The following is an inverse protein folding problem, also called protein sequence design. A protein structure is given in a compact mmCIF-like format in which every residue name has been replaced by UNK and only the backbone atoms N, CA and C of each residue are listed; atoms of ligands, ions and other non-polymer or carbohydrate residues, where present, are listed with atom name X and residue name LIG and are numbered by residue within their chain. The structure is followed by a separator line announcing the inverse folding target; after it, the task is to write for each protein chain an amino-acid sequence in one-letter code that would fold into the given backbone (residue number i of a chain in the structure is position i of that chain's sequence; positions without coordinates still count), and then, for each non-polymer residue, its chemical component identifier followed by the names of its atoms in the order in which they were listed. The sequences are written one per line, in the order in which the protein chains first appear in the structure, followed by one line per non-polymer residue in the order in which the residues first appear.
data_IF_076956606989
#
_entry.id   IF_076956606989
#
_cell.length_a   1.000
_cell.length_b   1.000
_cell.length_c   1.000
_cell.angle_alpha   90.00
_cell.angle_beta   90.00
_cell.angle_gamma   90.00
#
_symmetry.space_group_name_H-M   'P 1'
#
loop_
_entity.id
_entity.type
_entity.pdbx_description
1 polymer ?
#
# COMPACT_ATOMS: atom_id res chain seq x y z
N UNK A 1 -20.50 11.37 -13.72
CA UNK A 1 -21.10 11.61 -12.36
C UNK A 1 -19.71 11.17 -11.80
N UNK A 2 -19.55 12.07 -10.42
CA UNK A 2 -18.19 11.79 -9.67
C UNK A 2 -18.65 10.61 -8.77
N UNK A 3 -17.84 9.44 -8.33
CA UNK A 3 -17.96 8.86 -7.27
C UNK A 3 -17.94 9.08 -5.86
N UNK A 4 -18.96 9.35 -5.40
CA UNK A 4 -18.58 10.08 -3.68
C UNK A 4 -17.99 9.29 -2.90
N UNK A 5 -16.68 9.52 -2.54
CA UNK A 5 -16.33 8.51 -1.62
C UNK A 5 -16.35 8.84 0.10
N UNK A 6 -16.45 8.08 1.24
CA UNK A 6 -16.41 8.44 2.69
C UNK A 6 -15.19 7.51 2.61
N UNK A 7 -14.33 8.17 4.12
CA UNK A 7 -13.58 7.58 4.92
C UNK A 7 -13.70 7.88 6.50
N UNK A 8 -13.87 6.08 7.19
CA UNK A 8 -13.97 5.95 7.87
C UNK A 8 -12.70 5.61 8.81
N UNK A 9 -12.57 6.45 9.69
CA UNK A 9 -10.91 6.63 10.56
C UNK A 9 -9.84 7.44 10.21
N UNK A 10 -9.56 8.39 10.23
CA UNK A 10 -8.34 9.37 9.66
C UNK A 10 -7.12 9.03 10.20
N UNK A 11 -6.57 8.02 10.18
CA UNK A 11 -4.78 7.05 10.06
C UNK A 11 -4.22 7.98 9.13
N UNK A 12 -2.74 7.57 9.38
CA UNK A 12 -2.06 8.23 8.57
C UNK A 12 -2.25 7.52 7.37
N UNK A 13 -2.40 6.40 7.02
CA UNK A 13 -2.67 5.67 5.62
C UNK A 13 -3.89 6.41 4.63
N UNK A 14 -4.98 6.50 5.54
CA UNK A 14 -5.93 6.93 5.12
C UNK A 14 -6.03 8.59 4.42
N UNK A 15 -5.27 9.37 5.36
CA UNK A 15 -4.93 10.42 4.95
C UNK A 15 -4.02 11.11 4.03
N UNK A 16 -2.82 9.85 3.99
CA UNK A 16 -1.85 10.19 3.00
C UNK A 16 -2.73 9.72 1.51
N UNK A 17 -3.53 8.98 1.21
CA UNK A 17 -4.54 8.23 0.47
C UNK A 17 -5.07 9.59 -0.58
N UNK A 18 -5.54 10.67 0.61
CA UNK A 18 -6.40 12.21 -0.09
C UNK A 18 -5.67 12.66 -1.16
N UNK A 19 -4.61 12.89 -1.00
CA UNK A 19 -3.73 13.58 -2.58
C UNK A 19 -4.20 12.70 -3.61
N UNK A 20 -3.89 11.62 -3.30
CA UNK A 20 -3.74 10.70 -5.08
C UNK A 20 -5.28 10.48 -5.23
N UNK A 21 -6.27 9.93 -4.20
CA UNK A 21 -7.52 10.25 -4.74
C UNK A 21 -7.98 11.86 -5.02
N UNK A 22 -7.56 13.04 -4.66
CA UNK A 22 -7.99 14.29 -5.31
C UNK A 22 -7.46 14.54 -6.51
N UNK A 23 -6.45 13.62 -7.19
CA UNK A 23 -5.76 13.64 -8.17
C UNK A 23 -7.04 13.18 -9.52
N UNK A 24 -8.14 12.62 -8.43
CA UNK A 24 -8.78 11.31 -9.66
C UNK A 24 -9.73 12.58 -10.00
N UNK A 25 -9.91 13.34 -11.41
CA UNK A 25 -11.55 13.72 -11.93
C UNK A 25 -12.63 12.68 -11.62
N UNK A 26 -12.60 11.58 -11.28
CA UNK A 26 -13.61 10.98 -11.62
C UNK A 26 -14.30 10.22 -9.95
N UNK A 27 -13.38 10.96 -8.90
CA UNK A 27 -14.00 10.60 -7.52
C UNK A 27 -14.05 12.18 -7.14
N UNK A 28 -14.84 12.02 -5.69
CA UNK A 28 -14.94 12.77 -4.60
C UNK A 28 -14.93 12.65 -3.00
N UNK A 29 -13.81 13.21 -2.77
CA UNK A 29 -14.82 12.72 -1.30
C UNK A 29 -15.10 13.78 -0.13
N UNK A 30 -16.40 13.15 0.03
CA UNK A 30 -17.19 13.82 0.89
C UNK A 30 -17.71 14.15 2.51
N UNK A 31 -16.96 13.09 2.85
CA UNK A 31 -16.59 13.02 4.34
C UNK A 31 -15.40 12.30 4.87
N UNK A 32 -15.21 13.02 6.17
CA UNK A 32 -13.67 11.89 6.82
C UNK A 32 -14.87 11.78 8.28
N UNK A 33 -14.39 10.68 9.03
CA UNK A 33 -14.56 10.22 10.36
C UNK A 33 -13.95 10.00 11.04
N UNK A 34 -13.41 10.59 12.25
CA UNK A 34 -12.87 10.07 13.36
C UNK A 34 -12.80 10.32 14.50
N UNK A 35 -13.24 9.70 15.52
CA UNK A 35 -13.25 9.61 16.95
C UNK A 35 -12.81 10.62 17.71
N UNK A 36 -11.21 11.28 17.25
CA UNK A 36 -10.57 11.84 17.70
C UNK A 36 -10.29 12.79 17.14
N UNK A 37 -10.88 13.75 16.61
CA UNK A 37 -10.63 15.23 15.69
C UNK A 37 -9.72 15.62 15.98
N UNK A 38 -9.10 15.90 17.17
CA UNK A 38 -8.16 16.61 17.23
C UNK A 38 -6.33 15.94 17.34
N UNK A 39 -6.66 14.59 17.27
CA UNK A 39 -5.78 14.10 16.84
C UNK A 39 -5.61 13.59 15.26
N UNK A 40 -6.64 13.73 14.53
CA UNK A 40 -6.98 13.81 13.21
C UNK A 40 -6.01 14.73 12.98
N UNK A 41 -6.73 15.89 12.85
CA UNK A 41 -5.55 17.03 12.75
C UNK A 41 -4.60 17.41 12.52
N UNK A 42 -4.20 17.16 13.65
CA UNK A 42 -2.85 16.79 13.83
C UNK A 42 -2.23 16.04 13.20
N UNK A 43 -2.85 14.49 12.96
CA UNK A 43 -1.78 13.73 12.07
C UNK A 43 -1.88 14.58 10.87
N UNK A 44 -2.98 15.00 10.14
CA UNK A 44 -3.04 16.02 8.52
C UNK A 44 -2.11 16.74 8.78
N UNK A 45 -1.37 17.55 9.70
CA UNK A 45 -0.84 19.26 9.95
C UNK A 45 0.63 18.05 9.48
N UNK A 46 0.97 17.27 10.04
CA UNK A 46 1.90 16.52 9.51
C UNK A 46 2.37 16.18 8.17
N UNK A 47 1.20 15.94 7.65
CA UNK A 47 0.86 15.89 6.09
C UNK A 47 1.02 16.67 5.23
N UNK A 48 0.71 18.26 6.06
CA UNK A 48 0.96 19.07 4.68
C UNK A 48 0.19 20.46 4.97
N UNK A 49 -0.10 21.56 4.86
CA UNK A 49 -1.24 22.22 4.75
C UNK A 49 -2.38 22.20 4.25
N UNK A 50 -2.14 21.48 2.55
CA UNK A 50 -3.32 21.12 2.15
C UNK A 50 -4.04 20.21 2.48
N UNK A 51 -3.75 19.25 3.22
CA UNK A 51 -4.37 18.17 3.67
C UNK A 51 -5.19 18.23 4.61
N UNK A 52 -4.16 19.42 5.66
CA UNK A 52 -4.77 19.80 7.14
C UNK A 52 -6.21 20.46 6.62
N UNK A 53 -6.12 21.12 5.23
CA UNK A 53 -7.11 22.23 5.55
C UNK A 53 -8.32 21.26 4.84
N UNK A 54 -8.22 20.34 3.73
CA UNK A 54 -9.38 19.60 3.34
C UNK A 54 -9.54 18.61 4.26
N UNK A 55 -9.11 17.98 5.19
CA UNK A 55 -9.34 17.13 6.39
C UNK A 55 -10.27 18.42 7.68
N UNK A 56 -9.74 19.68 7.38
CA UNK A 56 -10.51 20.12 8.52
C UNK A 56 -11.99 20.30 7.99
N UNK A 57 -12.00 20.52 6.61
CA UNK A 57 -13.40 20.79 6.03
C UNK A 57 -14.79 19.52 6.48
N UNK A 58 -14.09 18.45 5.90
CA UNK A 58 -14.58 17.03 5.35
C UNK A 58 -14.57 16.15 7.05
N UNK A 59 -13.98 16.38 8.05
CA UNK A 59 -13.91 15.52 8.77
C UNK A 59 -15.10 15.53 10.13
N UNK A 60 -15.48 15.41 10.50
CA UNK A 60 -16.88 14.68 11.47
C UNK A 60 -16.01 13.64 12.99
N UNK A 61 -16.79 14.11 13.68
CA UNK A 61 -16.08 12.77 14.94
C UNK A 61 -17.34 12.28 15.52
N UNK A 62 -18.53 12.34 15.31
CA UNK A 62 -19.93 11.88 15.46
C UNK A 62 -20.18 10.95 14.65
N UNK A 63 -20.58 9.75 14.27
CA UNK A 63 -21.13 8.41 13.42
C UNK A 63 -22.32 8.89 12.49
N UNK A 64 -23.16 9.97 13.30
CA UNK A 64 -24.07 9.98 12.99
C UNK A 64 -24.10 10.85 11.80
N UNK A 65 -23.48 12.33 12.16
CA UNK A 65 -22.82 13.02 11.11
C UNK A 65 -22.32 12.65 10.15
N UNK A 66 -21.65 11.73 10.25
CA UNK A 66 -21.04 11.10 8.61
C UNK A 66 -22.11 10.44 7.69
N UNK A 67 -23.09 9.99 8.36
CA UNK A 67 -24.16 9.69 7.60
C UNK A 67 -24.94 10.63 7.17
N UNK A 68 -25.43 11.83 7.84
CA UNK A 68 -26.55 12.74 7.67
C UNK A 68 -26.27 13.83 6.21
N UNK A 69 -27.30 13.36 5.24
CA UNK A 69 -27.01 14.40 4.16
C UNK A 69 -26.12 13.90 3.19
N UNK A 70 -25.63 13.14 3.26
CA UNK A 70 -24.10 12.33 2.32
C UNK A 70 -24.45 11.07 2.02
N UNK A 71 -24.69 11.23 0.41
CA UNK A 71 -25.18 9.72 0.09
C UNK A 71 -23.37 8.84 -0.44
N UNK A 72 -23.19 7.91 -0.17
CA UNK A 72 -21.68 7.54 -0.43
C UNK A 72 -21.75 6.10 -1.93
N UNK A 73 -21.34 6.45 -2.55
CA UNK A 73 -20.98 5.36 -3.33
C UNK A 73 -19.54 3.97 -2.86
N UNK A 74 -19.09 4.59 -2.07
CA UNK A 74 -18.47 3.76 -1.29
C UNK A 74 -17.59 4.43 -0.27
N UNK A 75 -17.41 3.32 0.96
CA UNK A 75 -16.30 3.64 2.28
C UNK A 75 -15.44 3.28 2.32
N UNK A 76 -14.31 3.74 2.67
CA UNK A 76 -13.33 3.40 2.80
C UNK A 76 -12.80 3.34 4.40
N UNK A 77 -12.66 2.06 4.61
CA UNK A 77 -12.87 1.63 6.22
C UNK A 77 -11.61 1.38 6.69
N UNK A 78 -10.50 2.51 7.08
CA UNK A 78 -9.50 2.26 7.77
C UNK A 78 -9.17 1.44 9.23
N UNK A 79 -10.27 1.51 9.96
CA UNK A 79 -9.87 1.36 11.16
C UNK A 79 -10.83 -0.24 11.31
N UNK A 80 -11.45 -0.72 10.29
CA UNK A 80 -11.86 -2.12 10.07
C UNK A 80 -13.53 -2.53 11.06
N UNK A 81 -14.04 -1.38 11.10
CA UNK A 81 -14.99 -1.43 12.62
C UNK A 81 -16.19 -0.65 11.78
N UNK A 82 -16.33 -0.16 10.57
CA UNK A 82 -17.34 0.40 9.95
C UNK A 82 -19.04 -0.35 9.95
N UNK A 83 -18.58 -1.36 9.65
CA UNK A 83 -20.11 -2.45 9.62
C UNK A 83 -20.12 -2.45 10.74
N UNK A 84 -19.46 -2.24 12.11
CA UNK A 84 -20.48 -1.56 13.77
C UNK A 84 -21.36 -0.52 13.78
N UNK A 85 -21.17 0.02 12.59
CA UNK A 85 -21.89 1.50 12.98
C UNK A 85 -22.44 1.83 11.52
N UNK A 86 -22.58 1.03 10.90
CA UNK A 86 -23.32 1.35 9.26
C UNK A 86 -24.80 1.35 10.15
N UNK A 87 -25.53 2.18 9.43
CA UNK A 87 -27.08 1.99 9.67
C UNK A 87 -27.85 1.10 8.92
N UNK A 88 -28.35 0.52 10.19
CA UNK A 88 -29.40 -0.94 9.77
C UNK A 88 -30.08 -0.19 8.27
N UNK A 89 -30.22 -1.03 7.60
CA UNK A 89 -30.69 -0.67 5.93
C UNK A 89 -29.64 0.15 4.99
N UNK A 90 -28.55 0.35 5.34
CA UNK A 90 -27.47 0.42 4.25
C UNK A 90 -27.55 0.24 2.53
N UNK A 91 -27.66 0.64 2.37
CA UNK A 91 -28.15 0.25 0.55
C UNK A 91 -27.10 -0.69 0.32
N UNK A 92 -27.99 -1.66 -1.11
CA UNK A 92 -27.35 -3.12 -1.01
C UNK A 92 -26.23 -2.68 -1.66
N UNK A 93 -25.98 -1.66 -2.34
CA UNK A 93 -24.74 -1.01 -3.33
C UNK A 93 -23.64 0.05 -2.84
N UNK A 94 -24.01 -0.05 -1.65
CA UNK A 94 -22.37 0.84 -0.89
C UNK A 94 -21.04 -0.82 -0.53
N UNK A 95 -20.33 0.20 -1.32
CA UNK A 95 -19.02 -0.54 -1.82
C UNK A 95 -18.06 0.14 -0.47
N UNK A 96 -17.56 -0.96 0.79
CA UNK A 96 -16.30 -0.98 1.65
C UNK A 96 -15.76 -1.19 1.03
N UNK A 97 -14.42 -0.48 1.39
CA UNK A 97 -13.09 -1.08 0.59
C UNK A 97 -11.75 -0.63 1.93
N UNK A 98 -10.62 -1.47 1.74
CA UNK A 98 -9.44 -0.88 2.51
C UNK A 98 -9.03 0.20 1.92
N UNK A 99 -8.11 1.36 2.75
CA UNK A 99 -6.94 2.06 2.28
C UNK A 99 -6.42 1.28 1.27
N UNK A 100 -5.80 0.17 0.75
CA UNK A 100 -4.97 -0.63 -0.07
C UNK A 100 -6.32 -0.68 -1.52
N UNK A 101 -7.50 -1.26 -1.20
CA UNK A 101 -8.03 -1.40 -2.16
C UNK A 101 -8.86 0.14 -2.84
N UNK A 102 -8.79 1.11 -2.17
CA UNK A 102 -9.31 2.57 -2.44
C UNK A 102 -8.00 2.97 -3.23
N UNK A 103 -6.93 2.89 -2.84
CA UNK A 103 -5.62 3.35 -3.74
C UNK A 103 -5.72 2.25 -4.70
N UNK A 104 -5.90 1.22 -5.06
CA UNK A 104 -5.79 0.71 -6.28
C UNK A 104 -7.18 0.63 -7.40
N UNK A 105 -8.10 1.13 -6.69
CA UNK A 105 -9.38 1.12 -7.64
C UNK A 105 -9.10 3.00 -8.01
N UNK A 106 -8.14 3.51 -7.46
CA UNK A 106 -9.02 4.82 -7.37
C UNK A 106 -8.06 6.22 -7.77
N UNK A 107 -6.80 5.32 -6.96
CA UNK A 107 -5.51 6.38 -6.68
C UNK A 107 -4.69 6.23 -7.70
N UNK A 108 -4.95 5.49 -8.52
CA UNK A 108 -3.93 5.61 -9.80
C UNK A 108 -5.22 6.41 -11.14
N UNK A 109 -5.22 7.19 -11.48
CA UNK A 109 -5.81 7.91 -12.00
C UNK A 109 -5.36 7.81 -13.20
N UNK A 110 -5.82 7.45 -14.52
CA UNK A 110 -5.39 7.38 -16.01
C UNK A 110 -4.89 5.71 -16.28
N UNK A 111 -4.69 4.96 -15.64
CA UNK A 111 -4.46 3.93 -16.11
C UNK A 111 -5.10 3.28 -16.73
N UNK A 112 -4.70 2.82 -18.09
CA UNK A 112 -5.81 1.88 -19.19
C UNK A 112 -6.19 1.00 -18.63
N UNK A 113 -7.85 0.89 -18.81
CA UNK A 113 -8.76 0.24 -18.14
C UNK A 113 -8.49 -1.20 -17.74
N UNK A 114 -7.51 -1.91 -18.62
CA UNK A 114 -6.68 -2.87 -18.58
C UNK A 114 -5.75 -2.99 -17.61
N UNK A 115 -4.76 -2.14 -17.16
CA UNK A 115 -3.96 -2.11 -16.00
C UNK A 115 -4.54 -2.07 -14.65
N UNK A 116 -5.82 -1.30 -14.71
CA UNK A 116 -7.01 -1.47 -13.64
C UNK A 116 -6.92 -3.17 -13.22
N UNK A 117 -7.81 -3.96 -14.18
CA UNK A 117 -8.06 -4.97 -14.35
C UNK A 117 -7.60 -6.06 -14.06
N UNK A 118 -6.13 -5.64 -14.62
CA UNK A 118 -4.83 -6.68 -14.29
C UNK A 118 -4.63 -6.64 -12.97
N UNK A 119 -4.28 -5.21 -12.32
CA UNK A 119 -3.90 -5.35 -10.41
C UNK A 119 -4.78 -5.67 -9.66
N UNK A 120 -6.30 -5.60 -10.20
CA UNK A 120 -7.17 -6.10 -9.54
C UNK A 120 -7.30 -7.62 -9.43
N UNK A 121 -7.24 -8.17 -10.58
CA UNK A 121 -6.80 -10.06 -11.16
C UNK A 121 -5.36 -10.50 -10.35
N UNK A 122 -4.52 -9.94 -10.26
CA UNK A 122 -3.20 -9.92 -9.38
C UNK A 122 -3.71 -9.62 -7.84
N UNK A 123 -4.20 -8.54 -7.49
CA UNK A 123 -4.65 -8.41 -6.17
C UNK A 123 -5.57 -9.93 -5.73
N UNK A 124 -6.38 -10.11 -6.47
CA UNK A 124 -7.52 -11.41 -6.04
C UNK A 124 -6.96 -12.37 -6.16
N UNK A 125 -6.03 -13.06 -7.27
CA UNK A 125 -5.14 -13.94 -6.88
C UNK A 125 -4.02 -13.85 -5.60
N UNK A 126 -3.80 -12.69 -5.22
CA UNK A 126 -3.20 -12.86 -3.63
C UNK A 126 -3.95 -13.32 -2.59
N UNK A 127 -4.67 -12.46 -2.58
CA UNK A 127 -6.23 -12.88 -1.71
C UNK A 127 -6.55 -14.04 -1.63
N UNK A 128 -6.78 -14.89 -2.76
CA UNK A 128 -7.30 -16.44 -3.19
C UNK A 128 -6.48 -17.12 -2.23
N UNK A 129 -4.70 -16.98 -2.67
CA UNK A 129 -3.98 -17.34 -2.17
C UNK A 129 -3.78 -17.65 -0.77
N UNK A 130 -4.26 -16.53 0.04
CA UNK A 130 -4.44 -16.14 1.47
C UNK A 130 -5.32 -17.59 1.71
N UNK A 131 -6.49 -17.47 1.25
CA UNK A 131 -7.56 -18.47 1.64
C UNK A 131 -7.63 -20.14 1.03
N UNK A 132 -6.34 -20.33 0.29
CA UNK A 132 -6.25 -21.26 0.00
C UNK A 132 -4.64 -22.07 0.32
N UNK A 133 -4.15 -21.51 0.78
CA UNK A 133 -2.81 -21.84 1.48
C UNK A 133 -1.91 -21.89 2.58
N UNK A 134 -1.56 -23.25 2.74
CA UNK A 134 -1.27 -23.52 4.21
C UNK A 134 0.43 -22.98 4.73
N UNK A 135 1.27 -23.03 3.92
CA UNK A 135 2.35 -22.52 3.35
C UNK A 135 2.14 -20.98 2.78
N UNK A 136 3.18 -20.58 3.73
CA UNK A 136 3.36 -19.17 3.25
C UNK A 136 4.48 -18.69 2.14
N UNK A 137 5.26 -19.26 2.19
CA UNK A 137 6.68 -19.89 1.08
C UNK A 137 5.67 -19.58 -0.34
N UNK A 138 4.48 -20.41 -0.84
CA UNK A 138 3.92 -20.53 -2.20
C UNK A 138 3.02 -18.95 -2.22
N UNK A 139 2.80 -18.30 -1.38
CA UNK A 139 1.91 -16.87 -1.17
C UNK A 139 3.57 -16.29 -1.48
N UNK A 140 4.77 -15.91 -1.03
CA UNK A 140 5.24 -15.31 -0.98
C UNK A 140 6.19 -15.26 -2.44
N UNK A 141 6.34 -16.44 -2.90
CA UNK A 141 6.24 -16.90 -4.74
C UNK A 141 5.39 -16.01 -5.48
N UNK A 142 4.19 -16.81 -5.55
CA UNK A 142 3.02 -16.22 -6.15
C UNK A 142 3.20 -14.40 -6.00
N UNK A 143 3.54 -13.76 -5.27
CA UNK A 143 3.17 -12.61 -4.93
C UNK A 143 4.45 -11.79 -5.58
N UNK A 144 5.96 -12.92 -5.68
CA UNK A 144 6.71 -12.04 -6.50
C UNK A 144 7.20 -12.49 -7.57
N UNK A 145 5.69 -13.13 -8.57
CA UNK A 145 5.81 -13.77 -9.36
C UNK A 145 5.15 -12.51 -10.51
N UNK A 146 3.80 -11.70 -9.51
CA UNK A 146 2.98 -11.32 -10.26
C UNK A 146 3.87 -9.42 -9.88
N UNK A 147 4.78 -8.96 -8.90
CA UNK A 147 5.52 -8.16 -8.56
C UNK A 147 6.91 -7.66 -9.92
N UNK A 148 7.34 -9.01 -10.23
CA UNK A 148 8.09 -9.43 -11.33
C UNK A 148 7.88 -9.01 -12.91
N UNK A 149 6.34 -9.95 -13.02
CA UNK A 149 5.20 -9.40 -14.21
C UNK A 149 4.06 -8.06 -14.28
N UNK A 150 4.19 -7.63 -13.17
CA UNK A 150 3.90 -6.40 -12.95
C UNK A 150 4.71 -4.97 -13.59
N UNK A 151 6.10 -5.46 -13.12
CA UNK A 151 7.16 -4.29 -12.90
C UNK A 151 7.72 -4.62 -14.66
N UNK A 152 7.97 -5.28 -15.15
CA UNK A 152 8.36 -6.09 -16.77
C UNK A 152 9.77 -6.12 -16.18
N UNK A 153 10.55 -6.57 -14.84
CA UNK A 153 11.85 -6.73 -14.42
C UNK A 153 11.76 -8.27 -14.72
N UNK A 154 13.27 -8.03 -14.96
CA UNK A 154 13.95 -10.17 -15.07
C UNK A 154 13.91 -10.74 -14.04
N UNK A 155 13.91 -10.04 -12.87
CA UNK A 155 14.25 -10.71 -11.74
C UNK A 155 13.65 -9.76 -10.09
N UNK A 156 13.69 -10.79 -9.11
CA UNK A 156 13.70 -10.01 -8.08
C UNK A 156 13.61 -11.53 -6.85
N UNK A 157 13.66 -10.20 -5.41
CA UNK A 157 13.86 -11.23 -4.40
C UNK A 157 12.65 -10.42 -3.63
N UNK A 158 11.86 -11.00 -2.76
CA UNK A 158 10.78 -10.73 -1.29
C UNK A 158 11.85 -10.96 -0.29
N UNK A 159 11.99 -10.31 0.57
CA UNK A 159 13.27 -10.51 2.02
C UNK A 159 12.15 -10.06 3.13
N UNK A 160 12.35 -10.99 4.16
CA UNK A 160 11.24 -10.81 5.68
C UNK A 160 12.25 -10.06 6.54
N UNK A 161 12.31 -9.78 6.96
CA UNK A 161 12.85 -9.20 8.91
C UNK A 161 12.72 -9.77 9.67
N UNK A 162 13.61 -10.78 10.02
CA UNK A 162 13.77 -11.30 11.24
C UNK A 162 13.55 -10.98 12.62
N UNK A 163 13.20 -12.03 13.42
CA UNK A 163 12.26 -11.69 14.59
C UNK A 163 13.20 -10.61 15.69
N UNK A 164 14.37 -10.87 15.31
CA UNK A 164 15.55 -9.84 15.85
C UNK A 164 15.55 -8.30 15.34
N UNK A 165 14.51 -8.10 14.36
CA UNK A 165 14.53 -6.84 14.03
C UNK A 165 15.75 -6.21 13.47
N UNK A 166 16.54 -6.80 13.06
CA UNK A 166 18.27 -6.34 12.73
C UNK A 166 18.12 -7.15 11.22
N UNK A 167 17.92 -7.99 10.83
CA UNK A 167 18.36 -8.99 9.75
C UNK A 167 17.45 -9.10 8.78
N UNK A 168 17.74 -8.78 7.12
CA UNK A 168 16.91 -9.35 6.07
C UNK A 168 16.97 -10.82 5.75
N UNK A 169 16.19 -11.20 5.63
CA UNK A 169 16.28 -12.93 5.12
C UNK A 169 15.43 -12.49 3.89
N UNK A 170 16.09 -13.57 2.83
CA UNK A 170 15.75 -13.77 1.75
C UNK A 170 14.43 -15.05 2.12
N UNK A 171 13.56 -15.08 1.38
CA UNK A 171 12.58 -16.13 1.26
C UNK A 171 12.39 -16.71 0.03
N UNK A 172 11.88 -15.61 -1.30
CA UNK A 172 11.91 -15.91 -2.25
C UNK A 172 12.73 -14.93 -3.20
N UNK A 173 13.11 -16.38 -3.95
CA UNK A 173 13.79 -15.12 -5.69
C UNK A 173 13.70 -15.77 -6.66
N UNK A 174 13.74 -15.17 -7.72
CA UNK A 174 13.93 -15.18 -9.07
C UNK A 174 15.13 -14.53 -9.67
N UNK A 175 15.63 -15.36 -10.35
CA UNK A 175 17.27 -15.26 -11.18
C UNK A 175 18.41 -15.27 -10.17
N UNK A 176 18.00 -16.06 -8.84
CA UNK A 176 19.13 -16.65 -7.62
C UNK A 176 18.74 -18.27 -7.87
N UNK A 177 19.92 -19.17 -7.39
CA UNK A 177 19.49 -20.12 -7.18
C UNK A 177 19.40 -20.54 -5.92
N UNK A 178 18.01 -21.32 -5.54
CA UNK A 178 17.69 -21.42 -3.70
C UNK A 178 18.08 -22.06 -3.18
N UNK A 179 19.17 -22.82 -3.34
CA UNK A 179 20.62 -23.23 -2.28
C UNK A 179 20.84 -22.30 -1.71
N UNK A 180 20.94 -20.99 -2.69
CA UNK A 180 21.76 -19.71 -2.05
C UNK A 180 20.58 -18.52 -0.86
N UNK A 181 19.40 -18.69 -1.35
CA UNK A 181 18.51 -17.82 -0.46
C UNK A 181 18.79 -18.08 0.74
N UNK A 182 18.57 -19.07 1.35
CA UNK A 182 18.99 -19.36 3.36
C UNK A 182 19.82 -18.79 3.70
N UNK A 183 21.00 -18.53 2.83
CA UNK A 183 22.36 -18.32 2.92
C UNK A 183 22.34 -16.37 2.53
N UNK A 184 21.79 -15.80 2.39
CA UNK A 184 21.57 -14.45 2.09
C UNK A 184 20.99 -13.68 3.19
N UNK A 185 21.68 -13.29 3.79
CA UNK A 185 21.12 -12.05 4.87
C UNK A 185 22.14 -10.82 5.06
N UNK A 186 20.68 -9.77 4.33
CA UNK A 186 21.40 -8.29 4.92
C UNK A 186 21.04 -7.79 6.35
N UNK A 187 22.32 -6.75 6.80
CA UNK A 187 21.89 -6.38 7.98
C UNK A 187 20.75 -5.11 7.79
N UNK A 188 19.66 -4.43 8.51
CA UNK A 188 19.36 -3.26 8.96
C UNK A 188 20.32 -2.25 8.41
N UNK A 189 19.85 -1.17 7.27
CA UNK A 189 20.55 -0.45 7.10
C UNK A 189 21.87 -0.82 6.12
N UNK A 190 22.08 -1.89 5.93
CA UNK A 190 23.05 -2.35 4.92
C UNK A 190 22.57 -2.72 3.04
N UNK A 191 23.68 -2.53 2.30
CA UNK A 191 22.92 -2.46 0.85
C UNK A 191 22.27 -1.37 0.42
N UNK A 192 21.29 -2.30 -0.41
CA UNK A 192 20.25 -1.58 -0.99
C UNK A 192 18.89 -2.10 -0.18
N UNK A 193 18.73 -3.13 0.25
CA UNK A 193 17.48 -3.56 0.66
C UNK A 193 17.34 -3.60 2.16
N UNK A 194 18.79 -3.52 2.83
CA UNK A 194 18.61 -3.12 4.34
C UNK A 194 18.30 -1.96 4.53
N UNK A 195 18.79 -0.33 3.45
CA UNK A 195 18.35 0.69 3.48
C UNK A 195 16.95 0.99 3.33
N UNK A 196 16.54 0.51 2.91
CA UNK A 196 14.70 0.43 2.24
C UNK A 196 13.84 0.02 3.30
N UNK A 197 14.22 -1.28 4.24
CA UNK A 197 14.02 -1.73 5.58
C UNK A 197 14.02 -0.55 6.43
N UNK A 198 15.40 -0.13 6.77
CA UNK A 198 15.82 0.82 7.32
C UNK A 198 14.86 2.19 7.50
N UNK A 199 14.46 2.78 6.76
CA UNK A 199 13.89 3.94 5.96
C UNK A 199 12.57 3.95 5.55
N UNK A 200 11.95 2.68 5.64
CA UNK A 200 10.54 3.07 5.02
C UNK A 200 10.18 3.28 3.57
N UNK A 201 11.00 3.90 3.05
CA UNK A 201 11.28 4.72 1.41
C UNK A 201 11.80 3.87 0.57
N UNK A 202 11.19 3.83 -0.88
CA UNK A 202 11.87 3.03 -1.76
C UNK A 202 12.58 3.79 -2.83
N UNK A 203 13.55 3.23 -2.79
CA UNK A 203 14.99 3.50 -3.64
C UNK A 203 14.47 3.03 -5.48
N UNK A 204 14.47 3.69 -6.22
CA UNK A 204 14.73 3.54 -7.28
C UNK A 204 16.27 3.65 -8.42
N UNK A 205 17.13 2.23 -8.55
CA UNK A 205 17.95 2.66 -8.91
C UNK A 205 18.02 2.65 -10.48
N UNK A 206 18.77 3.82 -11.08
CA UNK A 206 19.20 3.92 -12.76
C UNK A 206 20.54 3.62 -12.71
N UNK A 207 20.97 2.51 -13.49
CA UNK A 207 22.55 1.77 -13.41
C UNK A 207 22.66 1.12 -12.20
N UNK A 208 23.87 0.66 -12.41
CA UNK A 208 24.69 -0.45 -11.35
C UNK A 208 24.92 0.28 -10.20
N UNK A 209 24.67 -0.60 -8.84
CA UNK A 209 24.53 -0.47 -7.54
C UNK A 209 26.39 -0.24 -7.45
N UNK A 210 26.43 0.98 -6.98
CA UNK A 210 28.02 1.01 -6.53
C UNK A 210 28.24 1.21 -5.08
N UNK A 211 29.49 0.96 -4.72
CA UNK A 211 29.93 0.54 -3.40
C UNK A 211 30.43 2.01 -2.21
N UNK A 212 30.26 2.73 -3.34
CA UNK A 212 30.51 3.99 -2.58
C UNK A 212 29.32 4.58 -1.75
N UNK A 213 27.47 4.45 -2.72
CA UNK A 213 26.74 4.74 -2.29
C UNK A 213 25.87 3.73 -1.38
N UNK A 214 26.16 2.72 -1.56
CA UNK A 214 25.38 1.57 -0.77
C UNK A 214 27.02 0.36 -0.10
N UNK A 215 26.75 -0.12 1.39
CA UNK A 215 27.62 -1.07 1.62
C UNK A 215 27.29 -2.65 0.91
N UNK A 216 27.93 -2.86 -0.20
CA UNK A 216 27.61 -3.45 -0.97
C UNK A 216 28.36 -5.60 -0.71
N UNK A 217 27.65 -5.83 -0.06
CA UNK A 217 28.43 -7.21 0.48
C UNK A 217 28.88 -7.74 -0.83
N UNK A 218 28.46 -7.89 -1.96
CA UNK A 218 28.54 -8.41 -3.24
C UNK A 218 28.22 -7.60 -4.36
N UNK A 219 28.93 -7.23 -6.01
CA UNK A 219 28.97 -6.79 -7.05
C UNK A 219 27.76 -7.53 -7.65
N UNK A 220 26.60 -7.07 -8.26
CA UNK A 220 25.88 -7.64 -9.14
C UNK A 220 25.85 -7.07 -10.44
N UNK A 221 27.29 -7.68 -11.23
CA UNK A 221 27.44 -7.10 -12.48
C UNK A 221 26.29 -7.24 -13.54
N UNK A 222 25.28 -8.42 -13.04
CA UNK A 222 23.84 -9.02 -14.12
C UNK A 222 23.13 -7.37 -13.49
N UNK A 223 23.01 -7.01 -12.38
CA UNK A 223 21.50 -5.84 -12.53
C UNK A 223 21.99 -4.45 -13.03
N UNK A 224 21.31 -4.01 -14.03
CA UNK A 224 21.70 -2.49 -14.42
C UNK A 224 20.47 -1.47 -13.87
N UNK A 225 19.66 -1.98 -13.55
CA UNK A 225 18.46 -1.04 -12.62
C UNK A 225 18.03 -1.91 -11.63
N UNK A 226 17.30 -1.49 -10.53
CA UNK A 226 16.73 -2.11 -9.59
C UNK A 226 15.53 -1.19 -9.09
N UNK A 227 14.05 -1.47 -8.75
CA UNK A 227 13.29 -0.94 -7.73
C UNK A 227 13.25 -1.79 -6.18
N UNK A 228 13.63 -1.27 -5.86
CA UNK A 228 13.52 -1.73 -3.80
C UNK A 228 12.26 -0.85 -3.23
N UNK A 229 11.48 -1.66 -2.54
CA UNK A 229 10.52 -0.66 -1.66
C UNK A 229 9.81 -1.84 -0.45
N UNK A 230 9.69 -0.97 0.71
CA UNK A 230 9.27 -1.63 2.14
C UNK A 230 8.82 -2.48 2.11
#
# INVERSE_FOLDING_TARGET
MRRRLGIWGANEESLRLLRLLAANPEVEIVRIYDPDRAAALERARGLGPEIAQDVSNLLVDDPLEFFAECEFDAVIDSDGDFSRHAPPGSRPALQIVTPLTARLLWGYGVAARDRKAELLQALHEVVESVDLTIEADELFERMLEIAVGVTGAEGGSLMLLDSDGQTLRMRVAKGVEPELWPKIRVALGQGISGRVAAEGRPIHLRGRADRRSYDLIRERVDVESALCVP
#
